data_IF_619348097225
#
_entry.id   IF_619348097225
#
_cell.length_a   1.000
_cell.length_b   1.000
_cell.length_c   1.000
_cell.angle_alpha   90.00
_cell.angle_beta   90.00
_cell.angle_gamma   90.00
#
_symmetry.space_group_name_H-M   'P 1'
#
loop_
_entity.id
_entity.type
_entity.pdbx_description
1 polymer ?
#
# COMPACT_ATOMS: atom_id res chain seq x y z
N UNK A 1 -40.69 15.98 18.54
CA UNK A 1 -39.97 15.24 18.35
C UNK A 1 -39.51 14.70 16.74
N UNK A 2 -38.66 14.84 16.14
CA UNK A 2 -38.26 14.30 14.99
C UNK A 2 -36.91 13.77 15.13
N UNK A 3 -36.63 12.50 14.85
CA UNK A 3 -35.73 11.69 15.04
C UNK A 3 -34.02 11.80 14.21
N UNK A 4 -32.83 12.01 14.91
CA UNK A 4 -31.71 12.39 13.88
C UNK A 4 -31.93 11.23 13.27
N UNK A 5 -31.78 11.70 11.47
CA UNK A 5 -31.30 11.16 10.80
C UNK A 5 -30.24 9.67 11.03
N UNK A 6 -30.43 8.47 11.31
CA UNK A 6 -29.97 7.49 11.51
C UNK A 6 -29.43 6.74 10.07
N UNK A 7 -28.73 7.51 8.76
CA UNK A 7 -28.86 6.80 7.70
C UNK A 7 -27.34 7.82 6.87
N UNK A 8 -26.34 8.37 7.47
CA UNK A 8 -24.87 8.32 7.02
C UNK A 8 -24.46 6.88 7.27
N UNK A 9 -24.82 5.43 6.98
CA UNK A 9 -23.89 4.45 6.58
C UNK A 9 -22.89 4.70 6.16
N UNK A 10 -21.77 4.97 7.90
CA UNK A 10 -20.37 4.79 7.70
C UNK A 10 -19.75 4.05 6.73
N UNK A 11 -19.18 5.08 5.59
CA UNK A 11 -18.14 4.41 4.71
C UNK A 11 -17.24 3.84 5.30
N UNK A 12 -16.81 2.87 5.66
CA UNK A 12 -16.31 2.36 6.67
C UNK A 12 -14.43 2.49 6.22
N UNK A 13 -14.45 3.94 7.39
CA UNK A 13 -13.72 4.59 7.22
C UNK A 13 -12.31 3.65 8.40
N UNK A 14 -11.54 2.70 7.66
CA UNK A 14 -10.85 1.63 8.30
C UNK A 14 -9.90 2.79 8.90
N UNK A 15 -9.80 2.94 9.96
CA UNK A 15 -8.80 3.17 11.07
C UNK A 15 -8.37 2.42 11.20
N UNK A 16 -6.53 2.91 11.19
CA UNK A 16 -5.25 1.76 11.78
C UNK A 16 -5.14 2.60 12.70
N UNK A 17 -4.25 1.67 13.67
CA UNK A 17 -3.88 1.86 15.47
C UNK A 17 -2.19 2.38 14.92
N UNK A 18 -1.52 3.36 16.10
CA UNK A 18 -0.20 3.54 15.74
C UNK A 18 0.71 2.28 14.89
N UNK A 19 0.86 1.26 15.90
CA UNK A 19 0.82 0.19 15.71
C UNK A 19 1.04 -0.24 13.94
N UNK A 20 -0.38 -0.67 13.77
CA UNK A 20 -0.87 -0.75 12.21
C UNK A 20 0.04 -0.09 11.24
N UNK A 21 -0.69 1.40 11.54
CA UNK A 21 0.43 2.61 10.64
C UNK A 21 1.81 2.51 10.82
N UNK A 22 2.63 2.00 11.86
CA UNK A 22 4.04 1.62 11.65
C UNK A 22 4.57 0.94 10.57
N UNK A 23 3.79 -0.55 10.95
CA UNK A 23 4.16 -1.78 10.36
C UNK A 23 3.73 -1.25 8.49
N UNK A 24 2.29 -0.73 8.04
CA UNK A 24 1.57 -0.75 6.97
C UNK A 24 2.43 0.32 6.09
N UNK A 25 2.97 1.28 6.98
CA UNK A 25 4.16 2.38 6.53
C UNK A 25 5.11 1.70 5.52
N UNK A 26 6.09 0.89 6.80
CA UNK A 26 7.08 0.22 6.48
C UNK A 26 6.86 -0.64 4.75
N UNK A 27 6.04 -1.19 4.87
CA UNK A 27 5.55 -2.44 3.50
C UNK A 27 5.27 -1.63 2.69
N UNK A 28 4.26 -0.36 2.95
CA UNK A 28 4.59 0.76 1.65
C UNK A 28 5.75 1.13 1.12
N UNK A 29 6.31 1.51 1.75
CA UNK A 29 7.59 2.43 1.62
C UNK A 29 8.86 1.13 0.75
N UNK A 30 8.86 -0.16 1.71
CA UNK A 30 9.27 -1.33 0.81
C UNK A 30 9.03 -1.07 -0.67
N UNK A 31 7.52 -1.48 -0.74
CA UNK A 31 7.49 -1.39 -2.08
C UNK A 31 7.60 -0.68 -3.05
N UNK A 32 7.78 0.38 -2.78
CA UNK A 32 7.97 1.95 -3.13
C UNK A 32 9.19 2.30 -3.48
N UNK A 33 10.15 1.95 -3.48
CA UNK A 33 11.50 1.54 -2.96
C UNK A 33 11.77 0.86 -4.34
N UNK A 34 11.22 -0.37 -3.87
CA UNK A 34 11.44 -1.35 -5.01
C UNK A 34 11.02 -1.11 -6.46
N UNK A 35 9.74 -0.22 -6.41
CA UNK A 35 9.32 0.51 -7.51
C UNK A 35 10.18 0.87 -8.58
N UNK A 36 10.36 2.36 -7.68
CA UNK A 36 11.24 3.26 -7.59
C UNK A 36 12.70 3.07 -8.10
N UNK A 37 13.08 1.91 -7.57
CA UNK A 37 14.15 1.32 -8.26
C UNK A 37 14.28 0.58 -9.19
N UNK A 38 13.53 0.13 -9.49
CA UNK A 38 13.58 -0.33 -11.11
C UNK A 38 13.11 0.96 -12.29
N UNK A 39 12.86 2.04 -12.18
CA UNK A 39 13.30 3.05 -12.80
C UNK A 39 14.47 3.31 -12.85
N UNK A 40 15.27 3.42 -12.14
CA UNK A 40 16.59 4.19 -11.75
C UNK A 40 18.01 2.86 -11.87
N UNK A 41 17.09 1.58 -11.98
CA UNK A 41 18.35 0.32 -12.03
C UNK A 41 18.63 -0.02 -13.71
N UNK A 42 18.11 0.85 -14.49
CA UNK A 42 18.04 0.62 -15.98
C UNK A 42 19.82 1.23 -16.55
N UNK A 43 20.60 1.80 -15.30
CA UNK A 43 21.78 2.22 -15.60
C UNK A 43 22.99 1.53 -15.49
N UNK A 44 23.18 0.60 -14.62
CA UNK A 44 24.32 -0.83 -13.96
C UNK A 44 24.35 -1.12 -14.92
N UNK A 45 25.48 -1.75 -15.60
CA UNK A 45 25.53 -3.28 -15.59
C UNK A 45 25.90 -4.11 -15.15
N UNK A 46 24.77 -4.94 -14.97
CA UNK A 46 25.07 -6.37 -14.61
C UNK A 46 23.91 -7.06 -15.10
N UNK A 47 24.38 -8.45 -15.39
CA UNK A 47 23.66 -9.32 -16.56
C UNK A 47 22.26 -9.15 -16.21
N UNK A 48 21.71 -8.23 -17.51
CA UNK A 48 20.16 -7.41 -17.23
C UNK A 48 18.99 -8.20 -16.97
N UNK A 49 19.15 -10.20 -17.49
CA UNK A 49 17.25 -10.44 -17.58
C UNK A 49 17.60 -11.09 -16.03
N UNK A 50 18.70 -11.50 -15.21
CA UNK A 50 18.09 -12.25 -14.09
C UNK A 50 18.28 -11.63 -13.41
N UNK A 51 18.78 -10.11 -13.06
CA UNK A 51 18.69 -8.86 -11.95
C UNK A 51 16.91 -8.32 -12.16
N UNK A 52 16.66 -8.26 -13.15
CA UNK A 52 15.09 -7.90 -13.08
C UNK A 52 14.11 -8.82 -13.19
N UNK A 53 14.27 -10.05 -13.19
CA UNK A 53 13.44 -10.91 -13.16
C UNK A 53 13.43 -11.16 -11.56
N UNK A 54 14.16 -10.95 -10.79
CA UNK A 54 14.53 -10.60 -9.42
C UNK A 54 13.81 -9.76 -8.45
N UNK A 55 13.86 -8.40 -9.47
CA UNK A 55 13.43 -7.35 -8.70
C UNK A 55 11.96 -7.42 -9.46
N UNK A 56 11.31 -7.90 -10.39
CA UNK A 56 9.96 -8.11 -10.61
C UNK A 56 9.58 -9.13 -9.61
N UNK A 57 10.06 -10.24 -9.28
CA UNK A 57 9.63 -11.18 -8.42
C UNK A 57 9.65 -10.31 -6.73
N UNK A 58 10.46 -9.81 -6.11
CA UNK A 58 10.59 -8.44 -5.18
C UNK A 58 9.54 -7.64 -4.77
N UNK A 59 9.21 -7.14 -5.76
CA UNK A 59 7.68 -5.90 -6.49
C UNK A 59 7.08 -6.67 -6.01
N UNK A 60 6.49 -8.12 -6.48
CA UNK A 60 5.38 -8.71 -6.23
C UNK A 60 5.34 -8.91 -4.84
N UNK A 61 6.66 -9.50 -4.36
CA UNK A 61 6.41 -10.03 -3.06
C UNK A 61 5.77 -8.64 -1.90
N UNK A 62 6.70 -7.90 -1.97
CA UNK A 62 6.45 -6.86 -1.53
C UNK A 62 5.11 -6.34 -1.19
N UNK A 63 4.48 -6.24 -2.46
CA UNK A 63 2.84 -6.26 -2.42
C UNK A 63 2.12 -7.09 -2.12
N UNK A 64 2.41 -8.39 -1.96
CA UNK A 64 1.39 -8.93 -1.63
C UNK A 64 1.42 -8.78 -0.05
N UNK A 65 2.86 -8.90 0.40
CA UNK A 65 3.11 -8.56 1.69
C UNK A 65 1.85 -7.57 2.37
N UNK A 66 1.94 -6.65 1.45
CA UNK A 66 1.28 -4.94 2.42
C UNK A 66 -0.49 -5.27 1.89
N UNK A 67 -0.50 -6.37 0.97
CA UNK A 67 -2.13 -7.16 1.12
C UNK A 67 -2.07 -7.91 2.18
N UNK A 68 -1.61 -9.12 1.98
CA UNK A 68 -1.46 -9.89 3.32
C UNK A 68 -1.47 -8.83 4.64
N UNK A 69 -0.90 -8.29 5.37
CA UNK A 69 -1.11 -7.45 6.32
C UNK A 69 -2.54 -6.98 6.77
N UNK A 70 -2.81 -6.16 5.28
CA UNK A 70 -4.11 -5.47 5.25
C UNK A 70 -5.45 -6.75 5.29
N UNK A 71 -5.04 -8.07 4.97
CA UNK A 71 -6.06 -8.74 5.22
C UNK A 71 -6.30 -9.27 6.32
N UNK A 72 -4.91 -9.55 7.18
CA UNK A 72 -4.92 -10.18 8.52
C UNK A 72 -5.60 -9.16 9.41
N UNK A 73 -5.51 -7.68 9.43
CA UNK A 73 -6.23 -7.10 9.96
C UNK A 73 -7.71 -7.25 10.05
N UNK A 74 -8.04 -7.85 9.21
CA UNK A 74 -9.56 -8.35 8.78
C UNK A 74 -9.88 -6.88 7.96
N UNK A 75 -9.53 -5.88 7.23
CA UNK A 75 -9.44 -5.06 6.37
C UNK A 75 -9.55 -5.90 5.00
N UNK A 76 -10.20 -6.52 4.63
CA UNK A 76 -10.68 -7.42 3.35
C UNK A 76 -10.57 -6.22 2.49
N UNK A 77 -9.82 -5.92 1.29
CA UNK A 77 -10.11 -4.75 0.63
C UNK A 77 -10.19 -5.64 -1.19
N UNK A 78 -11.17 -4.96 -1.59
CA UNK A 78 -11.12 -5.21 -3.11
C UNK A 78 -10.81 -4.14 -3.50
N UNK A 79 -9.31 -3.87 -3.46
CA UNK A 79 -8.96 -2.25 -3.95
C UNK A 79 -7.44 -3.21 -4.17
N UNK A 80 -6.53 -2.31 -5.06
CA UNK A 80 -5.50 -3.14 -5.79
C UNK A 80 -4.10 -2.45 -4.80
N UNK A 81 -3.21 -3.05 -4.29
CA UNK A 81 -2.51 -2.33 -2.68
C UNK A 81 -1.61 -1.24 -3.76
N UNK A 82 -1.87 -1.20 -5.15
CA UNK A 82 -0.28 -0.82 -5.74
C UNK A 82 -1.24 0.46 -6.14
N UNK A 83 -2.56 0.73 -5.98
CA UNK A 83 -2.91 1.85 -6.11
C UNK A 83 -3.28 2.70 -4.90
N UNK A 84 -3.11 2.37 -3.62
CA UNK A 84 -3.79 2.97 -2.33
C UNK A 84 -2.51 2.97 -1.62
N UNK A 85 -2.11 3.86 -0.84
CA UNK A 85 -1.29 4.05 0.16
C UNK A 85 -1.76 4.49 1.88
N UNK A 86 -1.22 4.02 2.74
CA UNK A 86 -1.41 4.68 4.32
C UNK A 86 -1.22 5.90 4.11
N UNK A 87 -1.99 6.78 4.63
CA UNK A 87 -1.93 8.37 4.86
C UNK A 87 -2.26 8.21 6.31
N UNK A 88 -0.43 8.59 7.18
CA UNK A 88 0.07 8.48 8.54
C UNK A 88 -0.41 9.48 9.18
N UNK A 89 -1.34 10.47 8.46
CA UNK A 89 -1.88 11.70 9.23
C UNK A 89 -3.56 11.53 9.51
N UNK A 90 -4.11 11.23 8.66
CA UNK A 90 -5.42 10.90 8.11
C UNK A 90 -5.85 9.34 8.75
N UNK A 91 -4.97 8.24 9.12
CA UNK A 91 -4.42 7.01 9.19
C UNK A 91 -5.82 6.26 8.79
N UNK A 92 -5.88 6.90 7.15
CA UNK A 92 -6.69 5.85 6.28
C UNK A 92 -6.25 5.24 4.94
N UNK A 93 -6.35 4.63 4.30
CA UNK A 93 -6.14 4.19 3.00
C UNK A 93 -6.35 5.35 1.68
N UNK A 94 -5.78 5.78 1.52
CA UNK A 94 -6.21 6.88 0.54
C UNK A 94 -5.60 6.63 -1.25
N UNK A 95 -6.00 7.11 -2.08
CA UNK A 95 -5.36 6.74 -3.40
C UNK A 95 -4.05 7.55 -3.65
N UNK A 96 -3.08 6.42 -3.93
CA UNK A 96 -1.81 7.19 -3.96
C UNK A 96 -1.90 7.65 -5.57
N UNK A 97 -1.50 9.00 -5.53
CA UNK A 97 -1.28 10.00 -5.75
C UNK A 97 0.72 10.83 -6.04
N UNK A 98 0.42 10.14 -7.49
CA UNK A 98 2.09 10.09 -7.50
C UNK A 98 2.29 12.09 -7.62
N UNK A 99 3.19 12.45 -6.99
CA UNK A 99 3.27 13.76 -6.99
C UNK A 99 3.71 14.64 -8.56
N UNK A 100 3.04 14.58 -9.37
CA UNK A 100 3.51 15.06 -10.79
C UNK A 100 4.82 16.37 -10.84
#
# INVERSE_FOLDING_TARGET
MSDPDKNEASVDTILFSEFEIEKISKLYQTALDLTTANEHGLSNNVNPETSKSDLINKKRQAWHEVQNYLEELGKKYNYDPEKYVINKITRKLELYKPKS
#
